data_IF_420792831487
#
_entry.id   IF_420792831487
#
_cell.length_a   1.000
_cell.length_b   1.000
_cell.length_c   1.000
_cell.angle_alpha   90.00
_cell.angle_beta   90.00
_cell.angle_gamma   90.00
#
_symmetry.space_group_name_H-M   'P 1'
#
loop_
_entity.id
_entity.type
_entity.pdbx_description
1 polymer ?
#
# COMPACT_ATOMS: atom_id res chain seq x y z
N UNK A 1 -5.01 -11.63 -0.75
CA UNK A 1 -4.98 -9.59 0.09
C UNK A 1 -6.32 -9.54 -0.87
N UNK A 2 -7.19 -8.71 -0.02
CA UNK A 2 -8.75 -7.77 -0.81
C UNK A 2 -8.60 -6.45 0.04
N UNK A 3 -9.35 -5.17 -1.04
CA UNK A 3 -9.79 -4.98 0.00
C UNK A 3 -11.33 -4.36 -0.20
N UNK A 4 -11.78 -3.95 1.14
CA UNK A 4 -13.21 -3.83 1.60
C UNK A 4 -13.40 -2.65 2.37
N UNK A 5 -14.77 -2.74 2.59
CA UNK A 5 -15.26 -1.74 3.41
C UNK A 5 -15.80 -2.33 4.40
N UNK A 6 -15.15 -1.90 5.95
CA UNK A 6 -15.36 -3.23 7.10
C UNK A 6 -15.92 -1.76 7.56
N UNK A 7 -17.08 -1.87 8.62
CA UNK A 7 -17.93 -1.57 9.59
C UNK A 7 -17.57 -2.45 11.15
N UNK A 8 -17.52 -1.49 11.67
CA UNK A 8 -17.13 -1.89 13.22
C UNK A 8 -17.83 -0.71 14.10
N UNK A 9 -19.08 -1.37 14.51
CA UNK A 9 -19.76 -0.86 15.24
C UNK A 9 -20.84 0.42 14.46
N UNK A 10 -20.57 1.76 14.61
CA UNK A 10 -21.39 2.77 13.44
C UNK A 10 -19.94 4.00 12.87
N UNK A 11 -19.01 3.31 12.51
CA UNK A 11 -17.70 3.69 11.63
C UNK A 11 -17.46 2.37 10.33
N UNK A 12 -17.68 3.10 9.55
CA UNK A 12 -16.67 2.61 8.34
C UNK A 12 -15.64 2.78 8.06
N UNK A 13 -14.50 1.68 8.14
CA UNK A 13 -13.17 1.54 7.52
C UNK A 13 -12.88 2.04 6.28
N UNK A 14 -12.02 2.20 5.79
CA UNK A 14 -11.36 1.39 4.31
C UNK A 14 -9.67 0.20 5.06
N UNK A 15 -10.47 -1.08 4.74
CA UNK A 15 -9.91 -2.09 4.58
C UNK A 15 -9.07 -2.89 4.14
N UNK A 16 -7.99 -3.33 4.41
CA UNK A 16 -7.10 -4.17 3.73
C UNK A 16 -6.97 -5.81 4.38
N UNK A 17 -7.37 -6.52 4.01
CA UNK A 17 -7.36 -8.03 4.38
C UNK A 17 -6.56 -8.92 3.95
N UNK A 18 -5.55 -9.53 4.46
CA UNK A 18 -4.79 -10.68 3.89
C UNK A 18 -4.67 -12.23 4.40
N UNK A 19 -5.17 -13.12 3.91
CA UNK A 19 -5.25 -14.48 4.01
C UNK A 19 -4.38 -15.40 3.91
N UNK A 20 -3.86 -15.74 4.52
CA UNK A 20 -2.88 -17.35 4.48
C UNK A 20 -3.25 -18.10 3.60
N UNK A 21 -2.84 -19.10 3.11
CA UNK A 21 -2.86 -20.01 1.95
C UNK A 21 -3.55 -21.09 2.74
N UNK A 22 -4.15 -20.98 3.91
CA UNK A 22 -5.62 -22.03 4.10
C UNK A 22 -6.17 -21.35 4.88
N UNK A 23 -6.40 -20.01 3.79
CA UNK A 23 -7.71 -18.90 4.32
C UNK A 23 -7.63 -18.76 5.16
N UNK A 24 -6.99 -18.77 6.77
CA UNK A 24 -7.06 -17.82 7.54
C UNK A 24 -6.66 -16.41 7.47
N UNK A 25 -7.21 -15.40 8.34
CA UNK A 25 -6.74 -14.09 8.18
C UNK A 25 -5.67 -13.82 9.14
N UNK A 26 -4.26 -13.68 8.12
CA UNK A 26 -3.09 -13.72 8.69
C UNK A 26 -3.04 -11.83 8.81
N UNK A 27 -3.84 -10.76 8.22
CA UNK A 27 -3.37 -9.60 8.95
C UNK A 27 -4.87 -8.52 8.32
N UNK A 28 -5.37 -7.53 9.05
CA UNK A 28 -6.27 -6.65 8.80
C UNK A 28 -5.55 -5.26 9.36
N UNK A 29 -5.68 -4.41 8.13
CA UNK A 29 -5.01 -3.10 8.15
C UNK A 29 -6.47 -2.36 7.92
N UNK A 30 -6.31 -1.13 8.76
CA UNK A 30 -7.23 -0.26 8.35
C UNK A 30 -6.58 1.11 8.11
N UNK A 31 -6.61 1.90 6.92
CA UNK A 31 -6.23 2.44 6.56
C UNK A 31 -5.81 4.39 7.75
N UNK A 32 -4.69 4.07 7.65
CA UNK A 32 -4.47 5.24 8.74
C UNK A 32 -5.21 6.44 8.94
N UNK A 33 -5.13 7.53 7.33
CA UNK A 33 -6.22 8.64 7.51
C UNK A 33 -6.13 8.50 5.94
N UNK A 34 -8.33 8.50 6.23
CA UNK A 34 -8.66 9.03 4.61
C UNK A 34 -8.49 10.27 4.05
N UNK A 35 -8.20 9.52 2.98
CA UNK A 35 -7.92 10.59 2.02
C UNK A 35 -9.23 11.52 1.41
N UNK A 36 -8.87 13.03 1.80
CA UNK A 36 -10.00 13.87 1.27
C UNK A 36 -11.36 14.21 1.71
N UNK A 37 -11.88 13.54 0.64
CA UNK A 37 -13.72 13.47 0.42
C UNK A 37 -13.66 12.28 1.56
N UNK A 38 -12.85 11.35 1.62
CA UNK A 38 -12.90 9.88 1.83
C UNK A 38 -13.12 10.31 3.46
N UNK A 39 -12.66 11.71 4.33
CA UNK A 39 -13.33 11.82 5.49
C UNK A 39 -14.26 12.40 6.12
N UNK A 40 -15.21 11.91 5.16
CA UNK A 40 -16.13 12.52 5.15
C UNK A 40 -17.41 10.91 5.58
N UNK A 41 -16.95 9.81 4.98
CA UNK A 41 -17.32 8.48 5.28
C UNK A 41 -16.41 7.40 6.17
N UNK A 42 -15.31 7.58 6.26
CA UNK A 42 -14.30 6.55 7.11
C UNK A 42 -13.51 7.17 7.79
N UNK A 43 -13.72 6.45 9.18
CA UNK A 43 -12.90 6.35 10.32
C UNK A 43 -11.09 5.89 9.75
N UNK A 44 -10.31 6.79 10.95
CA UNK A 44 -8.90 6.66 11.07
C UNK A 44 -8.53 5.20 11.47
N UNK A 45 -7.97 4.42 10.86
CA UNK A 45 -6.91 3.42 11.46
C UNK A 45 -5.98 3.49 12.56
N UNK A 46 -5.49 2.30 13.31
CA UNK A 46 -4.28 2.57 14.46
C UNK A 46 -2.49 2.07 13.75
N UNK A 47 -1.83 2.41 14.40
CA UNK A 47 -0.40 1.94 14.31
C UNK A 47 -0.40 0.33 13.87
N UNK A 48 -0.93 -0.42 15.01
CA UNK A 48 -0.91 -1.70 15.25
C UNK A 48 -0.84 -2.96 13.62
N UNK A 49 -1.22 -2.11 12.55
CA UNK A 49 -1.05 -3.30 11.11
C UNK A 49 0.14 -2.26 10.86
N UNK A 50 0.70 -1.70 11.05
CA UNK A 50 1.64 -1.15 10.23
C UNK A 50 3.45 -2.53 10.54
N UNK A 51 2.82 -3.75 10.03
CA UNK A 51 3.99 -4.62 9.97
C UNK A 51 3.43 -5.59 9.05
N UNK A 52 4.89 -6.64 8.67
CA UNK A 52 4.46 -7.29 7.41
C UNK A 52 4.59 -8.41 8.41
N UNK A 53 3.60 -9.85 7.55
CA UNK A 53 3.13 -10.73 8.25
C UNK A 53 3.43 -12.01 7.56
N UNK A 54 3.76 -13.12 7.83
CA UNK A 54 4.40 -14.13 6.91
C UNK A 54 3.26 -14.65 5.77
N UNK A 55 3.33 -14.80 4.57
CA UNK A 55 2.52 -15.66 3.99
C UNK A 55 3.15 -16.46 2.86
N UNK A 56 3.02 -17.87 3.11
CA UNK A 56 3.44 -19.39 2.04
C UNK A 56 4.73 -18.72 2.06
N UNK A 57 5.35 -18.33 3.41
CA UNK A 57 7.14 -18.27 3.58
C UNK A 57 7.48 -17.17 3.46
N UNK A 58 6.82 -15.72 2.45
CA UNK A 58 7.53 -14.39 2.55
C UNK A 58 6.37 -13.92 3.14
N UNK A 59 7.52 -12.71 3.30
CA UNK A 59 7.00 -11.29 4.68
C UNK A 59 6.38 -10.36 3.48
N UNK A 60 5.20 -10.72 3.76
CA UNK A 60 3.99 -9.71 2.73
C UNK A 60 3.66 -8.35 3.67
N UNK A 61 3.79 -7.25 3.39
CA UNK A 61 3.17 -5.83 4.17
C UNK A 61 2.30 -5.23 2.98
N UNK A 62 1.52 -4.26 3.09
CA UNK A 62 0.91 -3.58 2.57
C UNK A 62 0.65 -2.20 3.19
N UNK A 63 0.15 -1.01 2.27
CA UNK A 63 -0.60 0.08 2.53
C UNK A 63 -1.95 0.23 1.67
N UNK A 64 -2.11 0.87 2.13
CA UNK A 64 -3.65 2.02 1.00
C UNK A 64 -3.02 3.53 0.89
N UNK A 65 -2.84 3.57 -0.86
CA UNK A 65 -3.41 4.32 -1.18
C UNK A 65 -2.04 5.81 -1.40
N UNK A 66 -2.73 6.81 -0.92
CA UNK A 66 -2.08 7.75 0.11
C UNK A 66 -0.87 7.57 0.97
N UNK A 67 -1.09 6.69 1.80
CA UNK A 67 -0.17 6.08 3.22
C UNK A 67 1.25 6.05 2.34
N UNK A 68 1.26 5.66 1.06
CA UNK A 68 2.60 5.72 0.95
C UNK A 68 3.29 6.91 0.74
N UNK A 69 2.68 7.99 0.70
CA UNK A 69 3.03 9.26 0.68
C UNK A 69 3.51 10.04 2.29
N UNK A 70 3.48 9.32 3.32
CA UNK A 70 3.48 9.08 4.72
C UNK A 70 4.96 8.47 5.26
N UNK A 71 6.24 9.28 5.65
CA UNK A 71 7.10 8.20 5.47
C UNK A 71 7.52 7.53 6.38
N UNK A 72 6.74 7.82 8.09
CA UNK A 72 6.65 7.22 8.71
C UNK A 72 6.18 6.00 8.86
N UNK A 73 4.69 5.79 8.38
CA UNK A 73 4.46 4.57 7.87
C UNK A 73 5.56 3.92 6.89
N UNK A 74 5.72 4.73 6.12
CA UNK A 74 7.03 3.24 4.83
C UNK A 74 8.10 2.70 5.77
N UNK A 75 8.34 3.68 6.81
CA UNK A 75 9.54 3.25 7.98
C UNK A 75 9.14 1.99 8.75
N UNK A 76 7.92 2.42 9.24
CA UNK A 76 7.21 1.11 9.86
C UNK A 76 7.23 -0.20 9.74
N UNK A 77 6.32 0.12 7.91
CA UNK A 77 6.66 -1.23 7.33
C UNK A 77 8.13 -1.81 6.63
N UNK A 78 9.31 -1.09 6.44
CA UNK A 78 10.53 -1.38 5.82
C UNK A 78 11.26 -1.97 7.47
N UNK A 79 10.68 -1.51 8.47
CA UNK A 79 11.15 -1.94 10.04
C UNK A 79 10.84 -3.13 10.11
N UNK A 80 9.95 -3.39 9.88
CA UNK A 80 9.02 -5.02 9.96
C UNK A 80 9.60 -6.07 8.86
N UNK A 81 10.78 -5.07 8.10
CA UNK A 81 11.38 -6.86 7.67
C UNK A 81 10.83 -7.15 6.67
N UNK A 82 9.65 -6.02 5.20
CA UNK A 82 8.62 -6.61 4.60
C UNK A 82 9.71 -7.55 3.24
N UNK A 83 9.07 -8.49 2.58
CA UNK A 83 9.81 -9.02 1.32
C UNK A 83 9.18 -8.74 -0.69
N UNK A 84 7.67 -8.44 -0.28
CA UNK A 84 6.67 -8.20 -1.04
C UNK A 84 5.52 -7.20 -0.14
N UNK A 85 5.70 -6.24 -0.90
CA UNK A 85 4.82 -5.07 -0.79
C UNK A 85 3.17 -5.25 -1.72
N UNK A 86 2.47 -4.83 -0.62
CA UNK A 86 1.12 -4.83 -1.95
C UNK A 86 0.71 -3.17 -1.78
N UNK A 87 0.74 -2.59 -2.62
CA UNK A 87 0.01 -1.10 -3.02
C UNK A 87 -0.98 -1.21 -3.49
N UNK A 88 -2.08 -0.67 -2.88
CA UNK A 88 -3.06 -0.88 -3.40
C UNK A 88 -3.76 0.60 -3.87
N UNK A 89 -3.80 1.09 -5.08
CA UNK A 89 -4.22 2.09 -6.09
C UNK A 89 -5.69 1.76 -6.09
N UNK A 90 -6.23 3.11 -6.38
CA UNK A 90 -7.59 3.24 -6.88
C UNK A 90 -7.17 3.26 -8.53
N UNK A 91 -6.58 3.55 -8.96
CA UNK A 91 -5.39 3.21 -9.98
C UNK A 91 -4.32 4.25 -10.09
N UNK A 92 -3.05 3.33 -10.78
CA UNK A 92 -1.88 3.80 -10.93
C UNK A 92 -1.25 4.49 -11.80
N UNK A 93 -1.41 5.61 -11.40
CA UNK A 93 -0.99 7.17 -12.93
C UNK A 93 0.47 7.31 -12.17
N UNK A 94 0.94 7.94 -12.91
CA UNK A 94 2.37 8.36 -13.30
C UNK A 94 2.67 8.59 -11.97
N UNK A 95 2.45 9.57 -10.97
CA UNK A 95 2.97 9.63 -9.77
C UNK A 95 2.82 8.63 -8.94
N UNK A 96 1.99 7.77 -8.68
CA UNK A 96 1.48 6.52 -7.89
C UNK A 96 2.71 5.61 -8.60
N UNK A 97 3.22 5.42 -10.01
CA UNK A 97 4.09 4.70 -10.51
C UNK A 97 5.72 5.18 -9.69
N UNK A 98 5.75 6.65 -9.77
CA UNK A 98 7.17 6.74 -9.07
C UNK A 98 6.88 6.35 -7.81
N UNK A 99 5.74 6.86 -6.84
CA UNK A 99 5.88 6.31 -5.00
C UNK A 99 5.82 4.80 -5.14
N UNK A 100 5.59 3.83 -6.32
CA UNK A 100 5.35 2.13 -6.00
C UNK A 100 7.25 1.73 -6.36
N UNK A 101 7.50 2.41 -6.66
CA UNK A 101 9.26 2.36 -7.27
C UNK A 101 10.08 2.93 -6.64
N UNK A 102 9.81 4.20 -5.76
CA UNK A 102 10.46 4.53 -5.19
C UNK A 102 10.22 3.55 -3.30
N UNK A 103 9.03 3.12 -3.42
CA UNK A 103 9.27 2.33 -2.50
C UNK A 103 10.15 1.18 -2.59
N UNK A 104 10.07 0.39 -3.70
CA UNK A 104 10.41 -0.59 -3.90
C UNK A 104 12.14 -1.02 -3.97
N UNK A 105 12.55 0.42 -3.94
CA UNK A 105 14.19 1.29 -4.35
C UNK A 105 14.22 0.94 -2.76
N UNK A 106 13.70 2.14 -1.56
CA UNK A 106 14.12 2.27 -0.82
C UNK A 106 13.48 1.18 0.40
N UNK A 107 13.08 0.39 0.28
CA UNK A 107 12.38 -0.80 1.36
C UNK A 107 13.19 -1.86 1.10
N UNK A 108 13.98 -1.88 -0.38
CA UNK A 108 14.41 -3.43 -1.09
C UNK A 108 13.41 -4.23 -0.91
N UNK A 109 12.05 -3.96 -1.28
CA UNK A 109 11.41 -5.13 -1.50
C UNK A 109 10.54 -5.37 -2.75
N UNK A 110 9.59 -6.56 -3.34
CA UNK A 110 8.79 -6.01 -4.66
C UNK A 110 7.83 -5.77 -4.25
N UNK A 111 7.33 -4.70 -5.21
CA UNK A 111 6.07 -4.24 -5.24
C UNK A 111 5.37 -4.48 -5.94
N UNK A 112 3.69 -5.21 -5.85
CA UNK A 112 3.02 -5.27 -6.30
C UNK A 112 1.58 -4.03 -6.23
N UNK A 113 2.20 -3.29 -7.36
CA UNK A 113 1.35 -1.74 -7.53
C UNK A 113 -0.23 -2.76 -7.80
N UNK A 114 -1.20 -2.32 -7.67
CA UNK A 114 -2.71 -2.46 -7.94
C UNK A 114 -3.37 -1.49 -8.16
N UNK A 115 -3.89 -1.13 -9.42
CA UNK A 115 -4.94 -0.45 -9.87
C UNK A 115 -6.44 -0.62 -10.15
N UNK A 116 -7.03 -0.56 -10.11
CA UNK A 116 -8.57 -0.88 -10.65
C UNK A 116 -8.86 -0.13 -11.96
N UNK A 117 -9.82 -0.84 -12.75
CA UNK A 117 -10.06 -0.42 -13.79
C UNK A 117 -12.23 0.08 -13.48
N UNK A 118 -12.42 1.47 -14.23
CA UNK A 118 -13.65 1.77 -13.54
C UNK A 118 -14.32 3.08 -14.50
N UNK A 119 -14.77 2.16 -15.63
CA UNK A 119 -15.32 2.83 -17.19
C UNK A 119 -16.81 3.43 -16.76
N UNK A 120 -16.96 4.94 -17.26
CA UNK A 120 -18.24 5.72 -17.06
C UNK A 120 -19.39 4.86 -17.30
N UNK A 121 -19.62 3.79 -18.22
CA UNK A 121 -20.19 2.89 -18.27
C UNK A 121 -21.46 1.87 -16.91
N UNK A 122 -20.06 1.89 -16.13
CA UNK A 122 -19.72 0.96 -14.75
C UNK A 122 -20.55 1.33 -14.14
N UNK A 123 -20.46 3.18 -14.11
CA UNK A 123 -21.07 4.24 -13.38
C UNK A 123 -22.53 4.13 -12.78
N UNK A 124 -23.00 4.14 -11.52
CA UNK A 124 -24.57 4.19 -11.53
C UNK A 124 -25.14 5.12 -12.43
N UNK A 125 -26.21 5.40 -12.92
CA UNK A 125 -26.83 6.43 -13.16
C UNK A 125 -27.18 7.41 -12.38
N UNK A 126 -27.59 7.50 -11.06
CA UNK A 126 -27.45 8.56 -10.24
C UNK A 126 -26.23 9.07 -10.29
N UNK A 127 -25.16 8.83 -10.44
CA UNK A 127 -23.60 9.56 -10.29
C UNK A 127 -23.40 9.80 -11.62
N UNK A 128 -23.37 11.04 -12.32
CA UNK A 128 -23.01 11.27 -13.47
C UNK A 128 -21.69 11.18 -13.18
N UNK A 129 -20.68 10.58 -14.38
CA UNK A 129 -19.35 11.00 -14.29
C UNK A 129 -19.25 12.30 -14.80
N UNK A 130 -17.81 12.73 -14.36
CA UNK A 130 -17.71 14.14 -14.56
C UNK A 130 -17.03 13.80 -15.68
N UNK A 131 -17.57 14.70 -16.96
CA UNK A 131 -16.65 14.86 -18.36
C UNK A 131 -15.78 15.37 -17.78
N UNK A 132 -14.86 14.31 -19.04
CA UNK A 132 -13.79 14.91 -19.30
C UNK A 132 -12.89 15.27 -18.52
N UNK A 133 -11.74 14.51 -18.25
CA UNK A 133 -10.65 14.61 -17.99
C UNK A 133 -9.63 14.79 -18.72
N UNK A 134 -8.69 15.79 -19.09
CA UNK A 134 -7.85 15.82 -20.40
C UNK A 134 -6.62 14.90 -20.20
N UNK A 135 -6.37 14.01 -21.57
CA UNK A 135 -5.66 12.65 -21.49
C UNK A 135 -5.87 11.71 -20.85
N UNK A 136 -7.78 11.45 -20.41
CA UNK A 136 -8.41 10.22 -20.23
C UNK A 136 -9.09 9.75 -21.64
N UNK A 137 -8.66 8.39 -21.85
CA UNK A 137 -9.11 8.03 -23.59
C UNK A 137 -10.61 7.99 -23.12
N UNK A 138 -11.52 8.58 -23.84
CA UNK A 138 -13.23 8.25 -23.76
C UNK A 138 -13.19 6.65 -23.34
N UNK A 139 -14.28 7.09 -22.15
CA UNK A 139 -15.00 5.65 -21.40
C UNK A 139 -14.22 5.14 -19.96
N UNK A 140 -13.35 5.71 -19.91
CA UNK A 140 -12.10 5.17 -18.57
C UNK A 140 -12.42 6.65 -17.84
N UNK A 141 -12.42 6.30 -16.61
CA UNK A 141 -12.45 6.98 -15.34
C UNK A 141 -10.94 6.67 -14.70
N UNK A 142 -10.94 5.55 -14.13
CA UNK A 142 -9.89 4.76 -13.35
C UNK A 142 -9.41 3.94 -14.87
N UNK A 143 -8.01 3.89 -15.12
CA UNK A 143 -7.13 3.60 -16.20
C UNK A 143 -6.37 1.84 -15.77
N UNK A 144 -6.55 1.78 -14.60
CA UNK A 144 -5.71 0.64 -13.92
C UNK A 144 -4.51 0.87 -13.79
N UNK A 145 -3.26 0.57 -14.25
CA UNK A 145 -1.62 1.15 -14.21
C UNK A 145 -1.01 -0.42 -13.68
N UNK A 146 -1.63 -1.47 -13.25
CA UNK A 146 -1.15 -2.21 -12.41
C UNK A 146 0.09 -2.34 -12.91
N UNK A 147 0.80 -3.15 -12.12
CA UNK A 147 2.82 -3.41 -12.49
C UNK A 147 3.28 -4.08 -10.93
N UNK A 148 4.46 -4.93 -11.60
CA UNK A 148 5.24 -5.60 -10.17
C UNK A 148 6.63 -5.10 -10.75
N UNK A 149 7.15 -4.65 -9.78
CA UNK A 149 8.30 -4.08 -9.82
C UNK A 149 9.48 -4.78 -8.94
N UNK A 150 10.74 -4.94 -8.83
CA UNK A 150 11.56 -5.48 -8.07
C UNK A 150 12.46 -4.71 -7.57
N UNK A 151 13.58 -4.88 -5.96
CA UNK A 151 13.66 -3.94 -5.09
C UNK A 151 14.80 -2.97 -5.65
N UNK A 152 14.88 -3.22 -6.90
CA UNK A 152 15.77 -1.84 -7.98
C UNK A 152 14.89 -1.48 -8.22
N UNK A 153 14.06 -1.38 -8.08
CA UNK A 153 13.09 -0.09 -9.04
C UNK A 153 12.30 -0.03 -10.10
N UNK A 154 13.00 -1.25 -11.22
CA UNK A 154 12.80 -1.76 -12.11
C UNK A 154 11.04 -2.52 -12.36
N UNK A 155 10.83 -2.71 -13.07
CA UNK A 155 9.10 -2.78 -13.63
C UNK A 155 9.44 -4.71 -13.82
N UNK A 156 9.29 -5.43 -13.50
CA UNK A 156 9.27 -7.20 -13.97
C UNK A 156 8.06 -7.25 -15.01
N UNK A 157 7.01 -6.38 -14.65
CA UNK A 157 5.49 -6.99 -15.45
C UNK A 157 5.21 -5.48 -15.63
N UNK A 158 4.42 -4.84 -16.47
CA UNK A 158 3.08 -3.43 -16.62
C UNK A 158 4.16 -2.65 -16.65
N UNK A 159 3.88 -1.50 -16.47
CA UNK A 159 2.13 -0.85 -15.93
C UNK A 159 1.30 -1.23 -16.94
N UNK A 160 0.03 -2.06 -16.91
CA UNK A 160 -0.75 -1.95 -17.89
C UNK A 160 -2.05 -1.12 -17.66
N UNK A 161 -2.65 -0.72 -18.81
CA UNK A 161 -3.57 0.36 -18.86
C UNK A 161 -4.67 -0.01 -19.56
N UNK A 162 -5.67 0.26 -19.32
CA UNK A 162 -6.61 0.02 -20.18
C UNK A 162 -7.68 -1.30 -20.15
N UNK A 163 -6.91 -2.30 -19.46
CA UNK A 163 -7.16 -3.46 -19.97
C UNK A 163 -7.56 -4.66 -18.85
N UNK A 164 -8.98 -5.18 -18.53
CA UNK A 164 -8.51 -6.24 -17.00
C UNK A 164 -7.72 -7.04 -17.95
N UNK A 165 -6.83 -7.52 -16.86
CA UNK A 165 -6.11 -8.56 -16.72
C UNK A 165 -5.70 -9.47 -15.52
N UNK A 166 -4.75 -9.90 -15.60
CA UNK A 166 -4.12 -10.66 -14.40
C UNK A 166 -2.74 -10.26 -14.88
N UNK A 167 -1.94 -9.16 -13.80
CA UNK A 167 -0.24 -9.35 -14.07
C UNK A 167 0.54 -10.08 -12.92
N UNK A 168 1.30 -11.10 -14.03
CA UNK A 168 1.83 -12.18 -13.59
C UNK A 168 4.04 -11.58 -13.85
N UNK A 169 4.44 -12.35 -12.39
CA UNK A 169 6.21 -12.38 -12.41
C UNK A 169 6.70 -12.97 -11.52
N UNK A 170 8.07 -13.48 -12.20
CA UNK A 170 8.65 -14.51 -10.43
C UNK A 170 9.45 -13.41 -10.27
N UNK A 171 9.17 -13.50 -8.83
CA UNK A 171 9.99 -13.19 -8.19
C UNK A 171 11.46 -13.76 -7.28
N UNK A 172 12.13 -13.37 -7.71
CA UNK A 172 13.63 -13.86 -6.76
C UNK A 172 13.80 -13.28 -5.82
N UNK A 173 13.35 -13.54 -4.55
CA UNK A 173 13.67 -13.01 -3.19
C UNK A 173 15.61 -12.87 -2.99
N UNK A 174 16.46 -13.74 -3.38
CA UNK A 174 17.80 -13.25 -3.58
C UNK A 174 17.83 -12.09 -3.69
N UNK A 175 17.29 -11.39 -4.84
CA UNK A 175 17.55 -9.71 -5.21
C UNK A 175 17.20 -8.93 -3.82
N UNK A 176 16.81 -9.20 -2.89
CA UNK A 176 16.38 -8.37 -1.70
C UNK A 176 17.97 -8.56 -1.05
N UNK A 177 18.25 -9.22 -0.63
CA UNK A 177 19.61 -9.39 -0.52
C UNK A 177 20.94 -8.84 -0.81
N UNK A 178 20.73 -8.98 -2.26
CA UNK A 178 21.41 -8.43 -3.16
C UNK A 178 21.80 -6.80 -3.35
N UNK A 179 20.49 -6.55 -3.47
CA UNK A 179 20.26 -4.77 -3.53
C UNK A 179 20.56 -4.09 -1.91
N UNK A 180 19.87 -4.80 -0.62
CA UNK A 180 19.77 -4.38 0.47
C UNK A 180 21.79 -4.14 0.76
N UNK A 181 22.88 -4.25 -0.30
CA UNK A 181 24.04 -4.55 0.31
C UNK A 181 24.73 -2.81 0.00
N UNK A 182 24.08 -2.01 -0.80
CA UNK A 182 24.15 -0.43 -1.42
C UNK A 182 22.96 0.18 -0.82
N UNK A 183 21.92 -0.19 0.01
CA UNK A 183 20.94 1.20 0.14
C UNK A 183 20.13 -0.12 1.27
N UNK A 184 20.25 0.07 2.75
CA UNK A 184 19.39 -0.53 3.17
C UNK A 184 18.87 -0.13 4.82
N UNK A 185 17.70 0.92 4.89
CA UNK A 185 16.91 1.74 5.09
C UNK A 185 16.69 1.57 6.82
N UNK A 186 16.57 0.10 7.16
CA UNK A 186 16.32 -0.17 8.49
C UNK A 186 17.29 -1.39 8.50
N UNK A 187 18.45 -1.12 8.03
CA UNK A 187 19.87 -1.64 8.39
C UNK A 187 20.85 -0.83 8.57
N UNK A 188 22.20 -0.94 7.54
CA UNK A 188 23.61 -0.12 7.78
C UNK A 188 23.05 1.09 7.58
N UNK A 189 22.22 1.85 7.20
CA UNK A 189 21.86 3.25 6.42
C UNK A 189 20.92 3.94 7.69
N UNK A 190 20.10 3.30 8.55
CA UNK A 190 19.68 3.28 10.10
C UNK A 190 20.78 4.00 10.93
N UNK A 191 19.94 5.36 11.45
CA UNK A 191 20.80 6.19 12.80
C UNK A 191 20.20 6.02 14.07
N UNK A 192 20.08 4.58 14.53
CA UNK A 192 18.82 4.68 16.17
C UNK A 192 20.03 5.76 16.93
N UNK A 193 21.09 6.07 16.80
CA UNK A 193 22.03 7.13 17.97
C UNK A 193 21.35 8.64 17.58
N UNK A 194 20.65 8.74 16.24
CA UNK A 194 20.11 9.92 16.09
C UNK A 194 18.47 10.25 15.85
N UNK A 195 17.73 9.37 15.68
CA UNK A 195 16.85 9.30 15.65
C UNK A 195 16.07 8.04 16.45
N UNK A 196 15.36 8.81 17.52
CA UNK A 196 14.01 7.44 17.89
C UNK A 196 12.38 7.27 17.80
N UNK A 197 12.31 6.09 16.82
CA UNK A 197 11.15 5.48 15.66
C UNK A 197 10.28 4.66 16.41
N UNK A 198 8.96 4.77 17.03
CA UNK A 198 8.20 4.02 17.74
C UNK A 198 6.57 4.32 17.11
N UNK A 199 6.58 3.15 16.77
CA UNK A 199 5.02 2.86 16.46
C UNK A 199 4.00 2.74 17.36
N UNK A 200 3.02 3.86 17.61
CA UNK A 200 2.21 3.39 19.21
C UNK A 200 1.21 2.44 18.53
N UNK A 201 0.90 1.17 19.45
CA UNK A 201 0.34 0.12 19.38
C UNK A 201 -0.59 0.52 20.39
N UNK A 202 -2.11 0.40 20.01
CA UNK A 202 -3.52 -0.05 20.74
C UNK A 202 -3.29 -0.34 22.43
N UNK A 203 -3.21 0.88 23.24
CA UNK A 203 -2.67 -0.09 24.90
C UNK A 203 -2.30 1.32 25.41
N UNK A 204 -1.51 1.95 24.28
CA UNK A 204 -0.20 3.35 24.83
C UNK A 204 -1.22 4.68 24.26
N UNK A 205 -2.45 4.63 24.18
CA UNK A 205 -3.17 5.77 23.97
C UNK A 205 -3.79 6.40 24.84
N UNK A 206 -3.66 6.09 26.34
CA UNK A 206 -3.87 6.67 27.34
C UNK A 206 -2.77 7.31 28.60
N UNK A 207 -1.08 7.16 28.00
CA UNK A 207 0.06 7.89 28.92
C UNK A 207 -0.13 8.95 28.72
N UNK A 208 -0.38 10.36 27.92
CA UNK A 208 -0.07 11.41 27.27
C UNK A 208 -1.00 12.51 28.63
N UNK A 209 -0.39 12.10 29.92
CA UNK A 209 -0.49 13.11 30.91
C UNK A 209 0.25 13.62 31.37
N UNK A 210 0.28 15.08 30.70
CA UNK A 210 1.35 16.31 30.69
C UNK A 210 2.80 15.63 31.85
N UNK A 211 3.84 15.87 31.44
CA UNK A 211 5.02 16.50 32.15
C UNK A 211 5.19 17.97 31.45
N UNK A 212 4.82 19.20 32.33
CA UNK A 212 4.61 20.43 32.05
C UNK A 212 6.93 20.50 32.65
#
# INVERSE_FOLDING_TARGET
MVGVHERAGRTLFNTQLTFDTDGALARRHRKLMPTYHERLIWGQGAGRSLAAVSVNGARVGSLICWEHWMPLARQAMHDSGEEIHVAGWPGVQEMHQIASRSYAFEGRCFVLAVGSILRVRDMPPELPPKADKPGVPDGFMIRGGSAIIAPNGRYLAGPVYDQETVVVADCDLSEITREALTLDVSGHYSRPDVFHFKVKTAGEEGSGKGEE
#
